data_IF_425680402837
#
_entry.id   IF_425680402837
#
_cell.length_a   1.000
_cell.length_b   1.000
_cell.length_c   1.000
_cell.angle_alpha   90.00
_cell.angle_beta   90.00
_cell.angle_gamma   90.00
#
_symmetry.space_group_name_H-M   'P 1'
#
loop_
_entity.id
_entity.type
_entity.pdbx_description
1 polymer ?
#
# COMPACT_ATOMS: atom_id res chain seq x y z
N UNK A 1 16.62 9.74 17.43
CA UNK A 1 16.41 8.03 17.76
C UNK A 1 15.78 7.83 18.71
N UNK A 2 15.61 9.14 19.98
CA UNK A 2 14.64 8.35 20.73
C UNK A 2 13.02 8.10 20.52
N UNK A 3 12.60 8.97 19.78
CA UNK A 3 11.28 8.83 19.12
C UNK A 3 11.22 7.14 18.42
N UNK A 4 11.98 5.88 18.13
CA UNK A 4 11.94 4.91 17.84
C UNK A 4 11.64 4.11 19.27
N UNK A 5 11.72 4.51 20.32
CA UNK A 5 12.02 3.54 21.74
C UNK A 5 10.02 3.85 21.93
N UNK A 6 9.83 2.73 23.39
CA UNK A 6 8.90 2.83 23.67
C UNK A 6 8.26 4.00 24.46
N UNK A 7 7.19 4.44 24.88
CA UNK A 7 6.83 5.35 25.24
C UNK A 7 7.01 5.82 26.49
N UNK A 8 7.33 5.07 27.58
CA UNK A 8 8.19 4.64 28.80
C UNK A 8 9.09 5.60 28.68
N UNK A 9 10.36 5.24 27.45
CA UNK A 9 11.85 5.41 27.47
C UNK A 9 11.65 6.63 26.45
N UNK A 10 11.02 6.70 25.79
CA UNK A 10 10.55 8.31 25.03
C UNK A 10 10.56 9.38 26.24
N UNK A 11 9.66 8.98 27.16
CA UNK A 11 9.71 10.22 28.16
C UNK A 11 10.61 10.57 28.97
N UNK A 12 11.07 9.43 29.19
CA UNK A 12 12.64 9.69 30.12
C UNK A 12 14.04 10.39 29.01
N UNK A 13 13.68 10.10 27.99
CA UNK A 13 14.63 10.82 27.11
C UNK A 13 14.37 12.39 26.93
N UNK A 14 12.71 12.92 27.03
CA UNK A 14 12.21 14.14 27.11
C UNK A 14 12.45 15.05 28.26
N UNK A 15 12.76 14.34 29.56
CA UNK A 15 13.54 14.81 30.49
C UNK A 15 15.13 14.62 30.25
N UNK A 16 16.13 15.23 30.98
CA UNK A 16 17.90 14.82 31.22
C UNK A 16 17.83 13.50 31.96
N UNK A 17 17.24 12.68 31.98
CA UNK A 17 17.48 11.03 32.32
C UNK A 17 17.91 10.14 31.46
N UNK A 18 18.24 9.03 31.57
CA UNK A 18 19.01 8.19 30.55
C UNK A 18 17.63 7.18 30.48
N UNK A 19 17.44 6.95 28.94
CA UNK A 19 16.29 6.02 28.89
C UNK A 19 16.84 4.68 29.06
N UNK A 20 17.99 3.99 29.10
CA UNK A 20 18.80 3.16 28.90
C UNK A 20 19.53 2.70 30.41
N UNK A 21 19.14 1.70 31.01
CA UNK A 21 19.90 1.92 32.31
C UNK A 21 21.74 1.69 31.95
N UNK A 22 22.10 1.01 31.22
CA UNK A 22 23.87 0.98 30.80
C UNK A 22 24.54 2.50 30.94
N UNK A 23 23.90 3.56 30.45
CA UNK A 23 24.46 4.82 30.20
C UNK A 23 24.66 5.46 31.59
N UNK A 24 23.96 4.93 32.88
CA UNK A 24 24.46 5.07 34.26
C UNK A 24 25.59 4.22 34.52
N UNK A 25 25.57 2.57 33.76
CA UNK A 25 26.98 2.06 34.25
C UNK A 25 28.18 2.83 33.73
N UNK A 26 27.64 2.95 32.61
CA UNK A 26 28.89 4.19 31.60
C UNK A 26 29.69 5.49 32.71
N UNK A 27 28.61 6.04 33.04
CA UNK A 27 29.09 7.44 33.83
C UNK A 27 29.63 6.80 35.29
N UNK A 28 29.17 6.12 35.84
CA UNK A 28 29.90 5.26 36.88
C UNK A 28 31.23 4.62 36.50
N UNK A 29 31.88 4.27 35.43
CA UNK A 29 32.93 3.81 34.93
C UNK A 29 32.56 2.06 35.27
N UNK A 30 31.32 1.73 35.67
CA UNK A 30 31.21 0.13 35.25
C UNK A 30 31.23 -0.78 34.49
N UNK A 31 30.89 0.21 33.26
CA UNK A 31 30.84 0.25 31.67
C UNK A 31 31.75 1.04 30.87
N UNK A 32 33.13 0.43 30.48
CA UNK A 32 34.13 0.71 29.78
C UNK A 32 34.36 0.66 28.15
N UNK A 33 34.09 1.84 27.29
CA UNK A 33 34.57 1.38 26.02
C UNK A 33 35.44 1.84 25.22
N UNK A 34 36.01 0.68 24.30
CA UNK A 34 37.20 1.09 23.58
C UNK A 34 37.14 0.57 22.08
N UNK A 35 37.51 1.84 21.59
CA UNK A 35 37.10 1.59 20.20
C UNK A 35 38.15 0.68 19.75
N UNK A 36 39.12 -0.28 20.15
CA UNK A 36 40.03 -1.19 19.44
C UNK A 36 41.06 -1.28 20.36
N UNK A 37 41.58 -2.91 20.41
CA UNK A 37 42.06 -3.37 21.43
C UNK A 37 43.97 -2.59 21.40
N UNK A 38 44.33 -2.44 20.68
CA UNK A 38 45.37 -1.71 20.15
C UNK A 38 45.55 0.10 20.80
N UNK A 39 44.29 0.30 21.70
CA UNK A 39 44.15 1.58 22.64
C UNK A 39 45.37 1.57 23.44
N UNK A 40 45.61 2.14 24.40
CA UNK A 40 47.09 1.79 25.10
C UNK A 40 46.06 2.37 26.38
N UNK A 41 45.04 3.11 26.20
CA UNK A 41 43.49 2.85 27.66
C UNK A 41 43.02 1.76 27.97
N UNK A 42 42.65 0.49 26.94
CA UNK A 42 42.48 -0.86 27.04
C UNK A 42 43.06 -1.61 28.16
N UNK A 43 44.89 -1.66 27.32
CA UNK A 43 45.81 -1.95 28.23
C UNK A 43 45.52 -1.83 29.92
N UNK A 44 45.52 -0.44 29.71
CA UNK A 44 45.92 0.27 31.10
C UNK A 44 44.70 -0.33 31.93
N UNK A 45 43.80 -0.47 31.67
CA UNK A 45 42.17 -0.88 32.41
C UNK A 45 41.83 -2.44 32.45
N UNK A 46 42.34 -2.36 31.63
CA UNK A 46 41.86 -4.44 31.56
C UNK A 46 42.58 -4.93 32.57
N UNK A 47 41.82 -5.83 33.08
CA UNK A 47 41.70 -6.07 34.45
C UNK A 47 40.70 -7.50 34.31
N UNK A 48 41.17 -9.00 34.69
CA UNK A 48 40.21 -9.70 34.71
C UNK A 48 39.96 -10.53 36.71
N UNK A 49 38.73 -10.89 37.05
CA UNK A 49 37.71 -11.14 35.69
C UNK A 49 37.02 -10.12 35.17
N UNK A 50 36.30 -9.64 34.01
CA UNK A 50 35.93 -9.12 33.14
C UNK A 50 35.04 -9.48 32.26
N UNK A 51 33.60 -9.40 31.76
CA UNK A 51 32.80 -9.38 30.93
C UNK A 51 33.33 -8.58 29.99
N UNK A 52 33.43 -9.11 28.56
CA UNK A 52 34.20 -8.23 27.60
C UNK A 52 32.48 -8.60 26.57
N UNK A 53 32.07 -7.49 26.12
CA UNK A 53 30.92 -7.23 24.86
C UNK A 53 31.45 -7.17 23.36
N UNK A 54 31.83 -7.94 22.54
CA UNK A 54 32.72 -7.75 21.14
C UNK A 54 31.88 -7.92 20.03
N UNK A 55 31.61 -6.89 19.53
CA UNK A 55 30.71 -7.19 18.00
C UNK A 55 31.53 -7.58 17.23
N UNK A 56 30.82 -8.53 16.13
CA UNK A 56 31.46 -9.62 15.40
C UNK A 56 30.41 -10.28 13.93
N UNK A 57 30.13 -9.85 13.22
CA UNK A 57 29.32 -10.37 11.79
C UNK A 57 29.70 -11.89 11.53
N UNK A 58 30.53 -11.93 12.11
CA UNK A 58 30.76 -14.05 11.24
C UNK A 58 31.96 -14.26 12.49
N UNK A 59 32.32 -13.94 13.40
CA UNK A 59 33.49 -14.68 14.10
C UNK A 59 35.06 -15.15 13.10
N UNK A 60 34.74 -14.14 12.09
CA UNK A 60 36.00 -13.96 11.19
C UNK A 60 36.91 -13.11 11.02
N UNK A 61 36.61 -12.11 11.56
CA UNK A 61 37.42 -11.02 11.67
C UNK A 61 37.07 -10.17 12.80
N UNK A 62 37.57 -8.63 12.97
CA UNK A 62 37.41 -8.11 14.37
C UNK A 62 38.14 -8.27 15.78
N UNK A 63 37.98 -7.27 16.87
CA UNK A 63 38.78 -8.12 18.30
C UNK A 63 38.06 -9.63 18.46
N UNK A 64 37.03 -9.75 18.59
CA UNK A 64 37.05 -11.37 19.30
C UNK A 64 38.03 -12.14 18.44
N UNK A 65 38.59 -12.11 17.30
CA UNK A 65 39.63 -13.37 17.23
C UNK A 65 40.48 -13.11 17.88
N UNK A 66 41.65 -11.90 18.32
CA UNK A 66 42.15 -12.04 19.28
C UNK A 66 41.91 -12.68 20.23
N UNK A 67 40.81 -12.03 20.82
CA UNK A 67 39.86 -12.66 22.80
C UNK A 67 40.19 -14.19 22.53
N UNK A 68 39.60 -14.75 21.64
CA UNK A 68 39.41 -16.46 20.95
C UNK A 68 40.66 -16.86 21.29
N UNK A 69 41.65 -16.55 20.67
CA UNK A 69 43.35 -16.71 20.69
C UNK A 69 43.83 -16.28 21.99
N UNK A 70 43.22 -15.57 23.30
CA UNK A 70 44.20 -15.23 23.99
C UNK A 70 43.53 -16.13 25.34
N UNK A 71 42.03 -16.28 25.13
CA UNK A 71 41.52 -16.66 26.07
C UNK A 71 40.57 -18.44 25.80
N UNK A 72 41.25 -18.52 24.48
CA UNK A 72 40.66 -20.31 23.96
C UNK A 72 41.23 -21.03 24.73
N UNK A 73 42.53 -21.23 25.24
CA UNK A 73 43.17 -21.97 25.68
C UNK A 73 42.66 -22.55 27.63
N UNK A 74 42.32 -21.51 28.08
CA UNK A 74 41.69 -21.49 29.47
C UNK A 74 40.14 -22.15 29.65
N UNK A 75 40.16 -22.98 30.34
CA UNK A 75 38.92 -23.55 30.70
C UNK A 75 37.84 -22.72 31.72
N UNK A 76 38.56 -21.59 32.34
CA UNK A 76 37.73 -21.19 33.26
C UNK A 76 37.01 -19.83 32.71
N UNK A 77 37.31 -19.83 31.42
CA UNK A 77 36.92 -18.56 30.68
C UNK A 77 35.60 -19.32 29.47
N UNK A 78 34.79 -18.21 29.42
CA UNK A 78 33.64 -18.50 28.86
C UNK A 78 32.97 -18.17 27.52
N UNK A 79 32.90 -18.23 26.07
CA UNK A 79 31.99 -17.72 25.31
C UNK A 79 30.96 -17.84 25.29
N UNK A 80 30.05 -16.54 25.14
CA UNK A 80 28.66 -16.75 25.26
C UNK A 80 27.92 -16.08 23.80
N UNK A 81 27.16 -17.03 23.10
CA UNK A 81 27.18 -16.83 21.27
C UNK A 81 25.47 -16.56 21.98
N UNK A 82 25.13 -15.06 21.29
CA UNK A 82 23.66 -14.47 21.36
C UNK A 82 22.98 -14.33 20.01
N UNK A 83 23.89 -14.87 18.76
CA UNK A 83 22.87 -14.37 17.83
C UNK A 83 22.30 -15.89 17.09
N UNK A 84 20.92 -15.87 16.95
CA UNK A 84 20.36 -16.96 16.73
C UNK A 84 20.51 -17.60 14.89
N UNK A 85 20.65 -16.55 14.25
CA UNK A 85 21.08 -16.80 12.58
C UNK A 85 22.08 -17.52 12.45
N UNK A 86 23.42 -17.71 13.44
CA UNK A 86 24.93 -17.78 13.49
C UNK A 86 24.91 -19.57 13.94
N UNK A 87 25.25 -20.58 12.82
CA UNK A 87 25.53 -21.85 13.62
C UNK A 87 26.48 -21.81 14.60
N UNK A 88 26.89 -21.45 15.94
CA UNK A 88 27.65 -21.54 17.10
C UNK A 88 28.60 -22.45 16.43
N UNK A 89 28.67 -24.12 16.00
CA UNK A 89 29.60 -24.74 15.95
C UNK A 89 30.54 -24.73 14.74
N UNK A 90 29.99 -23.96 13.61
CA UNK A 90 30.34 -23.70 12.52
C UNK A 90 31.37 -22.31 12.48
N UNK A 91 30.74 -21.60 13.27
CA UNK A 91 31.43 -19.90 13.28
C UNK A 91 32.73 -20.55 14.37
N UNK A 92 32.77 -21.33 15.24
CA UNK A 92 33.90 -21.65 16.48
C UNK A 92 35.05 -22.97 15.34
N UNK A 93 34.66 -23.47 14.43
CA UNK A 93 35.53 -24.32 13.82
C UNK A 93 36.94 -24.14 13.90
N UNK A 94 37.37 -22.96 13.27
CA UNK A 94 38.31 -22.87 13.02
C UNK A 94 39.65 -22.26 14.30
N UNK A 95 38.64 -22.41 15.30
CA UNK A 95 39.39 -22.28 16.32
C UNK A 95 39.51 -23.48 17.49
N UNK A 96 39.43 -24.47 17.02
CA UNK A 96 39.30 -25.98 17.43
C UNK A 96 40.90 -26.52 17.34
N UNK A 97 41.23 -26.26 18.71
CA UNK A 97 40.67 -27.23 19.80
C UNK A 97 40.95 -26.17 20.43
N UNK A 98 39.22 -25.71 21.48
CA UNK A 98 39.13 -25.35 22.61
C UNK A 98 38.52 -25.45 23.93
N UNK A 99 39.37 -24.85 24.94
CA UNK A 99 39.28 -25.43 26.30
C UNK A 99 38.15 -24.31 26.93
N UNK A 100 38.51 -23.14 26.47
CA UNK A 100 37.28 -22.37 27.15
C UNK A 100 35.49 -23.10 27.04
N UNK A 101 34.86 -22.62 27.59
CA UNK A 101 33.58 -23.60 27.96
C UNK A 101 32.59 -22.42 26.53
N UNK A 102 32.11 -23.27 25.78
CA UNK A 102 31.18 -22.14 25.13
C UNK A 102 29.48 -22.66 25.38
N UNK A 103 28.64 -21.23 25.05
CA UNK A 103 27.69 -21.49 25.67
C UNK A 103 26.55 -20.91 24.50
N UNK A 104 25.90 -21.43 24.03
CA UNK A 104 24.66 -21.03 22.84
C UNK A 104 22.98 -20.20 23.66
N UNK A 105 23.15 -18.97 23.56
CA UNK A 105 22.30 -18.45 24.27
C UNK A 105 21.64 -17.82 23.22
N UNK A 106 20.81 -17.89 22.25
CA UNK A 106 20.08 -16.88 21.42
C UNK A 106 19.28 -16.14 22.12
N UNK A 107 19.57 -14.91 21.59
CA UNK A 107 18.04 -13.99 21.85
C UNK A 107 17.24 -13.55 20.80
N UNK A 108 16.25 -13.95 20.67
CA UNK A 108 15.44 -14.01 19.53
C UNK A 108 14.48 -12.88 19.43
N UNK A 109 14.19 -11.74 19.21
CA UNK A 109 13.40 -10.79 19.35
C UNK A 109 12.51 -10.89 18.11
N UNK A 110 12.06 -11.84 17.18
CA UNK A 110 11.29 -12.06 15.66
C UNK A 110 10.08 -12.79 16.60
N UNK A 111 9.10 -12.70 16.10
CA UNK A 111 7.77 -13.21 16.18
C UNK A 111 7.42 -14.89 16.34
N UNK A 112 7.16 -15.42 17.40
CA UNK A 112 7.08 -16.50 17.69
C UNK A 112 5.72 -16.97 17.09
N UNK A 113 5.58 -18.09 16.64
CA UNK A 113 3.99 -18.30 15.71
C UNK A 113 2.51 -18.47 16.43
N UNK A 114 2.85 -18.79 17.68
CA UNK A 114 1.61 -18.26 19.20
C UNK A 114 1.63 -16.83 18.55
N UNK A 115 2.42 -15.66 18.50
CA UNK A 115 2.31 -14.33 18.45
C UNK A 115 2.05 -14.31 17.12
N UNK A 116 2.11 -15.26 16.27
CA UNK A 116 1.96 -14.15 14.80
C UNK A 116 0.28 -15.13 14.55
N UNK A 117 -0.37 -16.50 14.86
CA UNK A 117 -0.93 -16.76 14.90
C UNK A 117 -2.24 -16.34 15.65
N UNK A 118 -1.99 -15.28 16.96
CA UNK A 118 -2.83 -14.43 17.64
C UNK A 118 -2.84 -13.09 16.54
N UNK A 119 -2.13 -12.48 16.03
CA UNK A 119 -1.94 -11.72 14.80
C UNK A 119 -3.05 -11.61 13.88
N UNK A 120 -3.04 -12.96 13.26
CA UNK A 120 -3.70 -13.42 12.25
C UNK A 120 -5.14 -13.45 12.74
N UNK A 121 -5.21 -14.16 13.81
CA UNK A 121 -6.84 -14.34 14.07
C UNK A 121 -7.32 -12.88 14.88
N UNK A 122 -6.33 -12.24 15.32
CA UNK A 122 -7.08 -10.26 15.43
C UNK A 122 -7.27 -9.52 14.08
N UNK A 123 -6.83 -9.71 13.18
CA UNK A 123 -6.56 -9.10 12.15
C UNK A 123 -7.79 -9.41 11.21
N UNK A 124 -7.69 -10.87 11.11
CA UNK A 124 -8.77 -11.32 10.09
C UNK A 124 -8.48 -11.27 8.60
N UNK A 125 -7.69 -11.53 8.17
CA UNK A 125 -7.40 -10.98 6.57
C UNK A 125 -7.76 -12.11 5.48
N UNK A 126 -8.64 -11.12 4.37
CA UNK A 126 -8.94 -11.85 3.51
C UNK A 126 -7.99 -13.04 2.63
N UNK A 127 -6.78 -12.63 2.64
CA UNK A 127 -5.45 -13.21 2.32
C UNK A 127 -4.52 -13.18 2.93
N UNK A 128 -3.76 -14.29 2.71
CA UNK A 128 -2.30 -14.18 4.16
C UNK A 128 -1.21 -14.76 3.01
N UNK A 129 -0.57 -13.79 2.36
CA UNK A 129 0.62 -14.69 1.41
C UNK A 129 1.71 -14.59 2.72
N UNK A 130 2.84 -15.30 2.90
CA UNK A 130 3.54 -16.10 3.77
C UNK A 130 4.87 -17.08 3.15
N UNK A 131 6.17 -17.36 3.39
CA UNK A 131 6.92 -18.12 3.01
C UNK A 131 6.89 -19.58 3.01
N UNK A 132 7.18 -20.19 2.71
CA UNK A 132 6.41 -21.47 2.30
C UNK A 132 6.58 -22.67 3.71
N UNK A 133 8.16 -22.27 3.95
CA UNK A 133 8.63 -22.63 5.42
C UNK A 133 7.71 -22.38 6.50
N UNK A 134 6.77 -21.90 6.75
CA UNK A 134 5.83 -21.48 7.92
C UNK A 134 4.70 -22.23 7.30
N UNK A 135 4.39 -22.89 6.23
CA UNK A 135 3.08 -23.51 6.55
C UNK A 135 3.08 -25.06 6.45
N UNK A 136 3.85 -25.53 7.23
CA UNK A 136 4.53 -26.82 7.37
C UNK A 136 5.09 -26.90 8.82
N UNK A 137 4.32 -27.87 10.19
CA UNK A 137 5.70 -28.12 10.80
C UNK A 137 7.43 -28.56 10.95
N UNK A 138 7.67 -27.82 11.50
CA UNK A 138 9.02 -27.92 11.49
C UNK A 138 8.85 -29.38 12.23
N UNK A 139 9.46 -30.42 11.13
CA UNK A 139 9.94 -31.75 11.79
C UNK A 139 10.98 -31.86 13.06
N UNK A 140 10.75 -32.13 14.33
CA UNK A 140 11.50 -32.66 15.72
C UNK A 140 13.13 -33.25 15.23
N UNK A 141 13.47 -33.40 13.83
CA UNK A 141 15.00 -33.92 14.04
C UNK A 141 15.97 -33.28 14.21
N UNK A 142 15.67 -31.80 14.29
CA UNK A 142 16.64 -30.56 14.45
C UNK A 142 16.73 -29.67 15.61
N UNK A 143 15.35 -30.72 17.03
CA UNK A 143 15.39 -29.29 17.83
C UNK A 143 15.40 -30.38 19.00
N UNK A 144 16.20 -30.13 19.89
CA UNK A 144 16.63 -31.08 21.27
C UNK A 144 15.88 -30.40 22.40
N UNK A 145 14.79 -29.78 22.34
CA UNK A 145 13.78 -29.06 22.96
C UNK A 145 12.07 -29.82 22.67
N UNK A 146 12.11 -30.03 23.12
CA UNK A 146 10.66 -31.11 24.01
C UNK A 146 9.78 -29.86 24.09
N UNK A 147 9.40 -28.85 23.10
CA UNK A 147 8.23 -28.14 23.57
C UNK A 147 7.59 -27.64 22.55
N UNK A 148 6.20 -28.44 23.04
CA UNK A 148 5.36 -28.44 22.04
C UNK A 148 4.75 -26.92 21.75
N UNK A 149 5.40 -26.55 20.85
CA UNK A 149 4.78 -24.99 20.42
C UNK A 149 4.45 -25.38 18.51
N UNK A 150 3.24 -24.44 18.37
CA UNK A 150 2.88 -24.44 17.72
C UNK A 150 3.99 -23.72 16.38
N UNK A 151 4.31 -24.87 15.29
CA UNK A 151 5.44 -24.76 14.71
C UNK A 151 5.25 -24.54 13.19
N UNK A 152 3.69 -24.10 12.79
CA UNK A 152 3.04 -23.25 11.92
C UNK A 152 2.54 -22.49 12.03
N UNK A 153 2.31 -21.25 10.52
CA UNK A 153 0.98 -20.37 10.50
C UNK A 153 -0.39 -21.05 10.11
N UNK A 154 -1.12 -20.78 11.14
CA UNK A 154 -2.68 -21.09 10.91
C UNK A 154 -3.73 -19.87 10.87
N UNK A 155 -4.40 -19.80 9.46
CA UNK A 155 -5.39 -18.78 9.31
C UNK A 155 -6.52 -19.60 8.45
N UNK A 156 -7.47 -18.93 9.21
CA UNK A 156 -8.96 -19.23 8.82
C UNK A 156 -9.04 -18.37 7.70
N UNK A 157 -8.27 -18.15 6.54
CA UNK A 157 -8.16 -17.51 5.33
C UNK A 157 -7.67 -18.32 3.98
N UNK A 158 -7.35 -18.01 2.85
CA UNK A 158 -6.55 -18.29 2.06
C UNK A 158 -5.26 -17.86 2.21
N UNK A 159 -4.89 -18.89 1.79
CA UNK A 159 -3.39 -18.38 2.51
C UNK A 159 -2.21 -18.97 0.47
N UNK A 160 -1.45 -17.95 0.36
CA UNK A 160 -0.83 -17.99 -0.48
C UNK A 160 1.17 -18.55 -0.03
N UNK A 161 1.05 -19.42 0.05
CA UNK A 161 3.13 -19.77 0.17
C UNK A 161 3.75 -19.54 -0.52
N UNK A 162 4.75 -18.91 -0.90
CA UNK A 162 5.53 -18.76 -1.89
C UNK A 162 6.95 -19.12 -1.02
N UNK A 163 7.97 -18.96 -2.51
CA UNK A 163 9.41 -19.40 -2.56
C UNK A 163 9.82 -18.38 -3.30
N UNK A 164 11.50 -18.47 -2.66
CA UNK A 164 12.25 -16.61 -3.17
C UNK A 164 12.02 -17.17 -4.77
N UNK A 165 11.99 -15.65 -5.14
CA UNK A 165 11.90 -14.84 -6.53
C UNK A 165 10.42 -15.71 -7.51
N UNK A 166 9.35 -16.62 -6.85
CA UNK A 166 7.92 -17.05 -7.39
C UNK A 166 7.59 -15.55 -7.08
N UNK A 167 6.29 -15.67 -8.42
CA UNK A 167 5.66 -14.39 -8.47
C UNK A 167 4.10 -15.55 -8.20
N UNK A 168 3.41 -14.50 -7.09
CA UNK A 168 2.21 -14.80 -6.74
C UNK A 168 0.99 -13.79 -7.34
N UNK A 169 -0.58 -14.32 -8.18
CA UNK A 169 -0.90 -13.95 -8.69
C UNK A 169 -2.50 -13.64 -7.65
N UNK A 170 -2.53 -12.71 -6.81
CA UNK A 170 -3.21 -12.00 -5.47
C UNK A 170 -4.46 -11.85 -6.14
N UNK A 171 -5.78 -12.41 -5.73
CA UNK A 171 -7.28 -11.94 -6.34
C UNK A 171 -7.34 -10.80 -5.43
N UNK A 172 -7.20 -9.16 -5.82
CA UNK A 172 -7.73 -8.58 -5.86
C UNK A 172 -9.01 -8.24 -6.85
N UNK A 173 -9.50 -8.35 -5.84
CA UNK A 173 -11.39 -7.88 -6.83
C UNK A 173 -11.82 -6.32 -6.32
N UNK A 174 -11.31 -5.68 -7.53
CA UNK A 174 -11.94 -4.07 -7.53
C UNK A 174 -12.93 -4.23 -8.45
N UNK A 175 -14.41 -4.43 -8.31
CA UNK A 175 -15.76 -4.30 -9.43
C UNK A 175 -15.90 -2.57 -9.57
N UNK A 176 -15.99 -1.63 -8.61
CA UNK A 176 -16.14 -0.52 -8.47
C UNK A 176 -14.90 0.36 -8.11
N UNK A 177 -15.05 1.37 -8.86
CA UNK A 177 -14.05 2.69 -8.20
C UNK A 177 -15.09 3.69 -7.76
N UNK A 178 -14.20 4.45 -6.98
CA UNK A 178 -14.84 5.51 -6.50
C UNK A 178 -14.53 6.67 -7.40
N UNK A 179 -15.57 7.46 -8.29
CA UNK A 179 -15.80 8.67 -8.69
C UNK A 179 -15.73 9.77 -8.16
N UNK A 180 -15.13 10.69 -8.41
CA UNK A 180 -15.55 11.91 -7.90
C UNK A 180 -15.79 12.81 -9.07
N UNK A 181 -17.45 13.77 -8.90
CA UNK A 181 -17.63 14.77 -10.15
C UNK A 181 -17.97 15.66 -9.39
N UNK A 182 -17.22 16.85 -10.30
CA UNK A 182 -17.04 18.29 -9.83
C UNK A 182 -18.61 18.65 -10.36
N UNK A 183 -18.08 19.87 -8.90
CA UNK A 183 -19.65 20.68 -8.37
C UNK A 183 -19.89 21.26 -9.81
N UNK A 184 -19.36 22.01 -10.62
CA UNK A 184 -19.08 22.52 -11.60
C UNK A 184 -19.93 21.80 -12.71
N UNK A 185 -19.50 20.17 -13.28
CA UNK A 185 -20.24 19.30 -14.08
C UNK A 185 -21.52 19.31 -13.32
N UNK A 186 -22.00 19.15 -12.59
CA UNK A 186 -23.09 18.79 -11.51
C UNK A 186 -24.15 19.84 -11.78
N UNK A 187 -23.69 21.48 -11.55
CA UNK A 187 -24.38 22.20 -12.00
C UNK A 187 -25.02 22.16 -13.07
N UNK A 188 -24.61 22.08 -14.02
CA UNK A 188 -24.97 22.11 -15.59
C UNK A 188 -25.95 20.80 -16.06
N UNK A 189 -25.99 19.95 -15.66
CA UNK A 189 -27.00 18.79 -15.73
C UNK A 189 -28.34 19.07 -15.71
N UNK A 190 -29.17 18.67 -16.51
CA UNK A 190 -30.51 18.64 -16.75
C UNK A 190 -30.86 17.48 -16.07
N UNK A 191 -31.79 16.94 -15.30
CA UNK A 191 -32.63 15.87 -15.30
C UNK A 191 -33.66 15.56 -15.76
N UNK A 192 -34.16 14.20 -16.35
CA UNK A 192 -35.76 14.30 -16.95
C UNK A 192 -35.97 12.68 -15.74
N UNK A 193 -37.51 13.11 -15.57
CA UNK A 193 -37.90 11.88 -14.90
C UNK A 193 -38.56 10.66 -15.89
N UNK A 194 -38.40 9.77 -16.00
CA UNK A 194 -38.36 8.45 -16.25
C UNK A 194 -39.77 7.97 -15.58
N UNK A 195 -39.50 7.75 -14.40
CA UNK A 195 -40.78 7.07 -13.47
C UNK A 195 -40.98 7.84 -11.88
N UNK A 196 -41.73 7.37 -11.29
CA UNK A 196 -42.30 8.00 -9.69
C UNK A 196 -40.87 8.05 -9.12
N UNK A 197 -40.06 9.01 -8.57
CA UNK A 197 -38.88 8.78 -8.09
C UNK A 197 -37.60 8.82 -8.99
N UNK A 198 -37.52 7.84 -9.75
CA UNK A 198 -36.68 8.25 -10.92
C UNK A 198 -36.24 9.11 -11.84
N UNK A 199 -35.11 9.90 -11.68
CA UNK A 199 -34.73 11.04 -12.69
C UNK A 199 -33.39 10.31 -13.12
N UNK A 200 -33.13 10.42 -14.58
CA UNK A 200 -32.11 10.27 -15.15
C UNK A 200 -31.16 11.61 -15.82
N UNK A 201 -30.02 11.37 -16.25
CA UNK A 201 -29.20 12.57 -16.66
C UNK A 201 -28.08 12.06 -17.43
N UNK A 202 -27.71 12.37 -18.37
CA UNK A 202 -26.29 12.33 -19.38
C UNK A 202 -25.32 13.09 -18.42
N UNK A 203 -24.57 12.44 -18.18
CA UNK A 203 -22.84 13.10 -17.74
C UNK A 203 -21.69 12.87 -18.90
N UNK A 204 -21.59 14.10 -19.34
CA UNK A 204 -20.02 14.35 -20.35
C UNK A 204 -19.23 14.87 -19.87
N UNK A 205 -17.91 14.72 -19.50
CA UNK A 205 -17.13 15.59 -18.62
C UNK A 205 -15.10 14.79 -19.23
N UNK A 206 -14.44 15.23 -18.69
CA UNK A 206 -12.84 14.90 -18.92
C UNK A 206 -12.58 14.17 -17.28
N UNK A 207 -11.96 12.77 -17.65
CA UNK A 207 -11.95 11.69 -16.56
C UNK A 207 -10.42 12.03 -15.94
N UNK A 208 -10.12 12.17 -15.34
CA UNK A 208 -8.61 12.53 -14.78
C UNK A 208 -8.10 11.03 -13.34
N UNK A 209 -7.55 10.54 -13.67
CA UNK A 209 -7.02 9.45 -13.21
C UNK A 209 -6.11 9.43 -12.89
N UNK A 210 -5.42 10.04 -11.15
CA UNK A 210 -4.38 10.01 -10.86
C UNK A 210 -4.19 9.11 -9.23
N UNK A 211 -3.20 8.88 -9.27
CA UNK A 211 -3.11 8.06 -7.35
C UNK A 211 -4.44 7.21 -7.19
N UNK A 212 -4.64 6.41 -8.00
CA UNK A 212 -5.96 5.58 -7.74
C UNK A 212 -7.37 6.60 -7.49
N UNK A 213 -6.91 8.08 -7.10
CA UNK A 213 -8.23 8.79 -7.65
C UNK A 213 -8.38 9.40 -8.87
N UNK A 214 -10.54 9.07 -9.14
CA UNK A 214 -10.98 9.04 -10.54
C UNK A 214 -11.38 10.42 -10.13
N UNK A 215 -11.27 11.57 -11.02
CA UNK A 215 -11.90 12.95 -11.42
C UNK A 215 -13.16 12.99 -12.24
N UNK A 216 -14.08 13.49 -12.32
CA UNK A 216 -14.85 13.46 -13.62
C UNK A 216 -14.94 15.20 -13.57
N UNK A 217 -14.34 16.06 -14.45
CA UNK A 217 -14.74 17.46 -14.58
C UNK A 217 -15.11 17.94 -15.55
N UNK A 218 -15.58 19.35 -16.17
CA UNK A 218 -16.59 19.44 -17.03
C UNK A 218 -14.94 19.93 -18.25
N UNK A 219 -15.51 19.54 -19.67
CA UNK A 219 -14.94 20.23 -20.49
C UNK A 219 -14.66 21.39 -20.97
N UNK A 220 -13.68 21.94 -20.83
CA UNK A 220 -12.96 23.34 -21.03
C UNK A 220 -12.50 23.29 -22.43
N UNK A 221 -12.42 24.74 -22.98
CA UNK A 221 -12.04 24.97 -24.34
C UNK A 221 -10.52 24.15 -24.63
N UNK A 222 -9.84 24.52 -23.47
CA UNK A 222 -8.14 23.81 -24.12
C UNK A 222 -8.26 22.72 -24.11
N UNK A 223 -9.29 21.27 -23.32
CA UNK A 223 -9.60 20.21 -23.47
C UNK A 223 -10.20 19.97 -24.97
N UNK A 224 -11.35 20.93 -25.44
CA UNK A 224 -11.78 20.56 -26.78
C UNK A 224 -10.77 20.59 -28.02
N UNK A 225 -9.58 21.49 -27.93
CA UNK A 225 -8.59 21.89 -28.64
C UNK A 225 -7.80 21.14 -28.63
N UNK A 226 -7.07 20.70 -27.84
CA UNK A 226 -6.22 19.48 -27.79
C UNK A 226 -6.94 17.95 -28.18
N UNK A 227 -8.27 17.93 -27.72
CA UNK A 227 -8.70 16.74 -28.83
C UNK A 227 -8.81 16.72 -30.53
N UNK A 228 -9.04 17.99 -30.67
CA UNK A 228 -9.18 17.86 -31.89
C UNK A 228 -7.75 17.87 -32.95
N UNK A 229 -6.72 18.36 -32.08
CA UNK A 229 -5.35 18.01 -32.57
C UNK A 229 -4.84 17.25 -32.54
N UNK A 230 -5.37 16.20 -31.82
CA UNK A 230 -4.52 14.70 -31.41
C UNK A 230 -5.32 13.68 -32.00
N UNK A 231 -6.81 14.02 -31.93
CA UNK A 231 -7.70 12.98 -32.79
C UNK A 231 -8.54 13.55 -33.74
N UNK A 232 -8.22 14.11 -35.00
CA UNK A 232 -9.04 15.08 -35.99
C UNK A 232 -10.55 14.41 -36.56
N UNK A 233 -10.28 13.28 -36.42
CA UNK A 233 -11.56 12.35 -37.24
C UNK A 233 -12.53 11.96 -35.95
N UNK A 234 -12.73 11.93 -34.59
CA UNK A 234 -13.21 11.93 -33.86
C UNK A 234 -13.84 13.02 -33.30
N UNK A 235 -15.28 12.83 -32.98
CA UNK A 235 -16.59 13.94 -32.60
C UNK A 235 -16.36 14.01 -31.04
N UNK A 236 -16.15 14.70 -30.59
CA UNK A 236 -16.74 14.79 -28.81
C UNK A 236 -18.50 14.47 -28.91
N UNK A 237 -17.89 13.52 -27.94
CA UNK A 237 -19.88 13.34 -27.66
C UNK A 237 -20.87 14.63 -27.48
N UNK A 238 -21.91 14.58 -27.72
CA UNK A 238 -22.77 15.60 -27.38
C UNK A 238 -23.13 16.20 -26.17
N UNK A 239 -22.87 17.12 -25.61
CA UNK A 239 -23.28 17.10 -24.36
C UNK A 239 -24.64 17.09 -23.85
N UNK A 240 -25.70 17.27 -24.88
CA UNK A 240 -26.89 16.69 -24.80
C UNK A 240 -27.37 15.91 -25.41
N UNK A 241 -28.18 14.66 -25.00
CA UNK A 241 -28.83 13.57 -26.18
C UNK A 241 -30.28 13.86 -25.82
N UNK A 242 -31.15 13.84 -27.27
CA UNK A 242 -32.48 14.18 -27.58
C UNK A 242 -32.97 12.70 -26.90
N UNK A 243 -33.60 12.23 -25.51
CA UNK A 243 -34.36 11.82 -25.47
C UNK A 243 -35.96 11.97 -25.33
N UNK A 244 -36.90 10.87 -25.64
CA UNK A 244 -38.45 11.13 -26.04
C UNK A 244 -39.10 10.59 -27.10
N UNK A 245 -39.98 10.71 -27.08
CA UNK A 245 -40.97 10.66 -28.23
C UNK A 245 -41.70 11.95 -28.57
N UNK A 246 -41.14 12.81 -29.70
CA UNK A 246 -42.03 13.55 -30.58
C UNK A 246 -43.76 13.73 -30.38
N UNK A 247 -44.49 14.18 -29.80
CA UNK A 247 -45.68 14.09 -29.89
C UNK A 247 -46.02 15.04 -31.23
N UNK A 248 -46.02 14.23 -32.42
CA UNK A 248 -46.78 15.10 -33.67
C UNK A 248 -47.69 15.67 -33.92
N UNK A 249 -48.54 15.61 -32.93
CA UNK A 249 -49.82 16.52 -32.86
C UNK A 249 -49.54 18.02 -32.57
N UNK A 250 -48.54 18.10 -31.68
CA UNK A 250 -48.45 19.44 -30.96
C UNK A 250 -46.94 20.05 -31.89
N UNK A 251 -46.62 18.96 -32.28
CA UNK A 251 -45.47 19.92 -33.19
C UNK A 251 -45.78 20.66 -34.87
N UNK A 252 -47.12 19.94 -35.23
CA UNK A 252 -48.24 20.22 -36.26
C UNK A 252 -48.83 21.59 -35.81
N UNK A 253 -49.20 21.49 -34.57
CA UNK A 253 -49.81 22.76 -33.90
C UNK A 253 -48.79 23.86 -33.93
N UNK A 254 -47.73 23.65 -33.35
CA UNK A 254 -47.11 24.80 -32.80
C UNK A 254 -46.12 25.44 -34.14
N UNK A 255 -45.93 24.56 -35.56
CA UNK A 255 -46.01 25.25 -36.96
C UNK A 255 -46.59 25.87 -37.01
N UNK A 256 -48.39 25.19 -37.03
CA UNK A 256 -49.30 26.34 -38.00
C UNK A 256 -49.37 27.41 -37.15
N UNK A 257 -49.12 27.72 -36.19
CA UNK A 257 -49.15 28.90 -35.12
C UNK A 257 -47.40 29.77 -35.36
N UNK A 258 -46.48 29.19 -35.46
CA UNK A 258 -45.60 29.94 -36.64
C UNK A 258 -45.73 30.43 -38.06
N UNK A 259 -47.10 30.57 -38.13
CA UNK A 259 -47.30 30.33 -39.69
C UNK A 259 -46.52 29.92 -40.93
N UNK A 260 -46.06 28.06 -40.44
CA UNK A 260 -46.39 27.15 -41.54
C UNK A 260 -47.62 26.65 -42.21
N UNK A 261 -47.74 26.35 -43.62
CA UNK A 261 -48.74 26.31 -43.84
C UNK A 261 -48.25 25.04 -44.70
N UNK A 262 -49.11 24.18 -45.14
CA UNK A 262 -49.11 23.02 -45.84
C UNK A 262 -48.06 22.04 -45.51
N UNK A 263 -47.68 21.86 -44.04
CA UNK A 263 -47.27 20.26 -43.75
C UNK A 263 -47.88 19.39 -43.68
N UNK A 264 -47.23 18.55 -44.71
CA UNK A 264 -47.24 17.09 -45.00
C UNK A 264 -46.44 16.00 -44.54
N UNK A 265 -47.54 15.49 -43.41
CA UNK A 265 -46.89 14.34 -42.72
C UNK A 265 -46.54 12.95 -43.56
N UNK A 266 -45.81 12.10 -44.01
CA UNK A 266 -45.41 11.29 -44.54
C UNK A 266 -44.86 10.15 -43.10
N UNK A 267 -45.26 9.01 -42.79
CA UNK A 267 -44.95 8.43 -42.17
C UNK A 267 -44.37 7.16 -42.64
N UNK A 268 -42.95 6.67 -42.71
CA UNK A 268 -41.98 6.03 -42.89
C UNK A 268 -42.22 5.12 -41.62
N UNK A 269 -42.80 3.96 -41.64
CA UNK A 269 -42.95 2.72 -41.23
C UNK A 269 -43.27 3.29 -39.53
N UNK A 270 -42.73 2.43 -38.52
CA UNK A 270 -43.28 2.88 -37.39
C UNK A 270 -42.78 3.80 -36.44
N UNK A 271 -41.57 4.20 -36.75
CA UNK A 271 -40.81 5.52 -35.89
C UNK A 271 -40.22 6.33 -36.98
N UNK A 272 -40.41 6.20 -38.19
CA UNK A 272 -39.81 7.21 -39.17
C UNK A 272 -40.67 8.30 -39.63
N UNK A 273 -40.92 9.54 -39.50
CA UNK A 273 -41.82 10.46 -39.89
C UNK A 273 -41.21 11.83 -41.17
N UNK A 274 -41.57 11.49 -42.26
CA UNK A 274 -40.88 13.14 -42.94
C UNK A 274 -41.85 13.94 -42.73
N UNK A 275 -41.09 15.22 -42.95
CA UNK A 275 -42.31 16.38 -42.78
C UNK A 275 -41.86 16.92 -43.84
N UNK A 276 -42.81 17.25 -45.01
CA UNK A 276 -42.46 18.37 -45.98
C UNK A 276 -42.96 19.59 -45.70
N UNK A 277 -42.80 20.53 -45.74
CA UNK A 277 -43.05 22.41 -45.64
C UNK A 277 -43.20 22.69 -46.91
N UNK A 278 -44.20 23.10 -47.78
CA UNK A 278 -44.57 23.39 -48.76
C UNK A 278 -44.98 24.95 -49.04
N UNK A 279 -44.79 25.62 -47.58
CA UNK A 279 -45.09 27.28 -47.75
C UNK A 279 -44.84 27.83 -45.91
N UNK A 280 -44.28 28.71 -46.49
CA UNK A 280 -43.54 30.19 -44.82
C UNK A 280 -44.53 31.23 -45.50
N UNK A 281 -45.27 31.56 -44.88
CA UNK A 281 -45.74 33.28 -44.88
C UNK A 281 -44.53 33.41 -44.13
N UNK A 282 -44.11 34.86 -44.72
CA UNK A 282 -43.53 35.85 -43.73
C UNK A 282 -44.95 37.01 -44.08
N UNK A 283 -44.62 37.16 -42.64
CA UNK A 283 -45.64 38.61 -42.22
C UNK A 283 -45.12 39.53 -43.29
N UNK A 284 -45.60 40.31 -43.88
CA UNK A 284 -45.72 41.57 -44.83
C UNK A 284 -46.02 42.77 -43.21
N UNK A 285 -44.94 42.85 -43.14
CA UNK A 285 -44.35 43.94 -42.32
C UNK A 285 -44.97 44.93 -43.37
N UNK A 286 -46.30 45.70 -43.28
CA UNK A 286 -46.86 46.92 -43.78
C UNK A 286 -45.90 47.77 -43.69
N UNK A 287 -44.73 48.16 -43.55
CA UNK A 287 -43.95 49.78 -43.60
C UNK A 287 -43.95 50.22 -45.07
N UNK A 288 -44.82 50.81 -45.26
CA UNK A 288 -44.82 51.82 -46.64
C UNK A 288 -44.48 53.19 -45.69
N UNK A 289 -43.31 53.90 -45.19
CA UNK A 289 -43.08 55.27 -45.26
C UNK A 289 -43.94 56.19 -46.13
N UNK A 290 -45.00 57.20 -45.89
CA UNK A 290 -44.88 58.92 -45.90
C UNK A 290 -46.35 59.20 -45.44
#
# INVERSE_FOLDING_TARGET
MAEWLSELKQNRAFIPEEPFPHGQLVKNGRIKHFFSLSEESFNNEFRMPCIVFTGHPSLRFGDVVHFIELWGSNPTNVILMTEPEFPCYEALSPYQPLAMKIIYCPIDTRLTFIQANKIIRDIKPKNLVLPYQYTRPFSQAESHNKQSFETMIEADCKMFPYHRKETIKLPIKSKYERLMIDSELISSLTTHQIADGVKITTITGILEAKDNKFRLGPITKSHRNEFRNQMPTRTLPPNKYLVGMIDMNELLRLLAHQGYKDVVLNKFGDKRYRIEIVSIIYPITNSFQY
#
